data_IF_835403887036
#
_entry.id   IF_835403887036
#
_cell.length_a   1.000
_cell.length_b   1.000
_cell.length_c   1.000
_cell.angle_alpha   90.00
_cell.angle_beta   90.00
_cell.angle_gamma   90.00
#
_symmetry.space_group_name_H-M   'P 1'
#
loop_
_entity.id
_entity.type
_entity.pdbx_description
1 polymer ?
#
# COMPACT_ATOMS: atom_id res chain seq x y z
N UNK A 1 -12.34 -4.87 51.03
CA UNK A 1 -12.65 -6.35 50.86
C UNK A 1 -13.15 -6.37 49.45
N UNK A 2 -12.32 -5.93 48.35
CA UNK A 2 -12.78 -6.25 46.84
C UNK A 2 -11.84 -6.04 45.74
N UNK A 3 -11.61 -7.22 44.74
CA UNK A 3 -10.64 -7.06 43.48
C UNK A 3 -11.58 -6.11 42.48
N UNK A 4 -11.10 -5.63 41.61
CA UNK A 4 -9.91 -5.71 40.70
C UNK A 4 -9.67 -4.57 39.73
N UNK A 5 -8.31 -4.69 39.03
CA UNK A 5 -7.76 -4.12 37.66
C UNK A 5 -7.48 -4.96 36.98
N UNK A 6 -8.46 -4.97 35.53
CA UNK A 6 -8.41 -5.33 34.38
C UNK A 6 -7.70 -4.37 33.62
N UNK A 7 -6.63 -5.05 32.84
CA UNK A 7 -6.26 -4.03 31.36
C UNK A 7 -7.38 -4.19 30.40
N UNK A 8 -7.49 -2.97 29.51
CA UNK A 8 -8.53 -2.99 29.12
C UNK A 8 -7.31 -2.25 27.52
N UNK A 9 -6.76 -3.11 26.78
CA UNK A 9 -6.34 -2.87 25.53
C UNK A 9 -7.23 -2.84 24.62
N UNK A 10 -7.85 -1.57 23.49
CA UNK A 10 -8.46 -1.10 23.06
C UNK A 10 -7.89 -0.74 21.95
N UNK A 11 -7.64 -1.50 20.85
CA UNK A 11 -6.93 -1.70 19.33
C UNK A 11 -7.64 -1.62 18.07
N UNK A 12 -7.94 -0.10 17.51
CA UNK A 12 -8.53 -0.06 16.09
C UNK A 12 -7.76 0.75 15.60
N UNK A 13 -7.47 -0.39 14.24
CA UNK A 13 -7.77 0.42 13.08
C UNK A 13 -7.29 -0.67 12.19
N UNK A 14 -8.18 -1.17 11.10
CA UNK A 14 -8.14 -1.93 9.97
C UNK A 14 -8.20 -1.75 8.49
N UNK A 15 -6.46 -1.56 8.04
CA UNK A 15 -6.27 -1.84 6.45
C UNK A 15 -4.88 -2.51 6.40
N UNK A 16 -5.56 -3.78 6.35
CA UNK A 16 -4.77 -4.97 5.58
C UNK A 16 -4.07 -5.34 7.06
N UNK A 17 -4.56 -6.19 7.53
CA UNK A 17 -3.69 -7.25 8.47
C UNK A 17 -2.86 -7.75 7.90
N UNK A 18 -1.84 -7.63 7.99
CA UNK A 18 -0.83 -9.08 8.03
C UNK A 18 0.81 -8.50 8.26
N UNK A 19 1.17 -7.76 8.82
CA UNK A 19 2.22 -7.56 9.66
C UNK A 19 2.37 -7.34 10.84
N UNK A 20 1.10 -7.61 11.69
CA UNK A 20 0.95 -7.78 12.77
C UNK A 20 0.52 -9.02 13.29
N UNK A 21 0.90 -9.95 13.26
CA UNK A 21 1.05 -11.39 13.75
C UNK A 21 2.26 -11.98 13.80
N UNK A 22 3.61 -11.35 15.49
CA UNK A 22 3.90 -12.57 16.05
C UNK A 22 4.57 -11.60 16.95
N UNK A 23 4.58 -10.49 17.67
CA UNK A 23 4.33 -9.97 18.88
C UNK A 23 3.69 -10.15 19.96
N UNK A 24 3.74 -11.64 20.04
CA UNK A 24 3.60 -12.36 21.53
C UNK A 24 4.38 -13.51 21.93
N UNK A 25 5.55 -13.46 22.10
CA UNK A 25 6.73 -14.67 22.84
C UNK A 25 7.51 -13.46 24.17
N UNK A 26 7.07 -13.81 25.75
CA UNK A 26 7.26 -13.73 26.60
C UNK A 26 8.84 -13.24 26.57
N UNK A 27 9.34 -11.96 27.28
CA UNK A 27 10.35 -11.58 28.02
C UNK A 27 10.49 -12.50 29.52
N UNK A 28 11.57 -12.91 29.63
CA UNK A 28 11.48 -13.65 31.25
C UNK A 28 13.25 -14.07 30.87
N UNK A 29 13.64 -13.60 31.91
CA UNK A 29 15.36 -13.77 32.45
C UNK A 29 15.64 -14.75 33.29
N UNK A 30 16.90 -15.35 32.85
CA UNK A 30 17.76 -16.17 33.45
C UNK A 30 18.51 -17.05 32.76
N UNK A 31 20.15 -16.79 33.04
CA UNK A 31 21.19 -17.28 33.41
C UNK A 31 21.69 -19.16 32.90
N UNK A 32 22.94 -18.99 32.43
CA UNK A 32 23.84 -20.39 32.64
C UNK A 32 23.65 -21.45 33.32
N UNK A 33 23.68 -22.70 32.96
CA UNK A 33 24.52 -23.99 33.02
C UNK A 33 24.19 -25.61 32.64
N UNK A 34 25.23 -26.18 31.90
CA UNK A 34 25.21 -27.61 31.81
C UNK A 34 24.25 -28.44 31.96
N UNK A 35 24.09 -29.81 30.49
CA UNK A 35 23.87 -30.71 30.40
C UNK A 35 23.85 -31.93 31.44
N UNK A 36 23.71 -33.48 31.72
CA UNK A 36 22.30 -34.07 30.40
C UNK A 36 21.25 -35.20 30.78
N UNK A 37 21.11 -35.49 29.84
CA UNK A 37 19.53 -36.90 29.42
C UNK A 37 18.95 -37.03 30.31
N UNK A 38 17.86 -37.67 29.54
CA UNK A 38 17.00 -39.18 29.27
C UNK A 38 16.01 -39.10 28.23
N UNK A 39 16.20 -40.06 27.57
CA UNK A 39 14.42 -40.62 26.91
C UNK A 39 13.19 -40.98 27.44
N UNK A 40 12.49 -40.55 26.66
CA UNK A 40 11.05 -41.55 26.83
C UNK A 40 10.69 -41.29 24.95
N UNK A 41 10.09 -42.28 24.31
CA UNK A 41 9.50 -42.09 23.14
C UNK A 41 7.79 -42.35 23.60
N UNK A 42 6.91 -41.83 22.72
CA UNK A 42 5.88 -42.03 22.39
C UNK A 42 5.47 -41.64 21.16
N UNK A 43 5.63 -42.51 20.15
CA UNK A 43 4.00 -43.01 18.86
C UNK A 43 2.55 -42.29 18.89
N UNK A 44 2.20 -41.37 18.37
CA UNK A 44 1.70 -41.82 17.03
C UNK A 44 -0.26 -41.63 16.96
N UNK A 45 -0.55 -40.98 15.93
CA UNK A 45 -1.45 -40.45 15.78
C UNK A 45 -1.85 -40.04 14.17
N UNK A 46 -1.40 -40.70 12.76
CA UNK A 46 -1.96 -39.32 11.67
C UNK A 46 -3.31 -39.82 11.54
N UNK A 47 -4.13 -38.62 10.93
CA UNK A 47 -5.32 -38.81 10.11
C UNK A 47 -5.42 -37.38 9.22
N UNK A 48 -5.87 -37.54 8.44
CA UNK A 48 -5.90 -37.74 6.98
C UNK A 48 -5.62 -36.22 5.82
N UNK A 49 -4.59 -36.11 5.15
CA UNK A 49 -4.62 -34.85 4.05
C UNK A 49 -6.11 -35.34 2.90
N UNK A 50 -6.90 -34.16 3.19
CA UNK A 50 -8.03 -34.36 1.94
C UNK A 50 -7.49 -33.44 1.25
N UNK A 51 -7.12 -34.34 -0.29
CA UNK A 51 -6.74 -33.44 -1.77
C UNK A 51 -7.27 -32.87 -1.82
N UNK A 52 -7.26 -31.34 -2.70
CA UNK A 52 -8.26 -30.92 -3.54
C UNK A 52 -7.64 -30.30 -4.69
N UNK A 53 -8.39 -31.03 -5.94
CA UNK A 53 -7.56 -30.55 -7.20
C UNK A 53 -6.98 -29.13 -7.68
N UNK A 54 -5.63 -29.63 -7.99
CA UNK A 54 -5.01 -28.48 -8.69
C UNK A 54 -5.77 -28.50 -10.19
N UNK A 55 -5.98 -26.95 -10.25
CA UNK A 55 -6.51 -26.12 -11.43
C UNK A 55 -6.20 -24.80 -11.10
N UNK A 56 -4.74 -24.06 -10.72
CA UNK A 56 -3.97 -22.88 -11.80
C UNK A 56 -3.00 -22.79 -11.38
N UNK A 57 -2.61 -22.64 -12.52
CA UNK A 57 -1.18 -22.60 -12.93
C UNK A 57 -0.66 -21.56 -12.36
N UNK A 58 0.24 -22.03 -10.76
CA UNK A 58 1.01 -21.36 -10.54
C UNK A 58 2.85 -20.90 -11.13
N UNK A 59 2.43 -19.53 -11.27
CA UNK A 59 3.94 -18.94 -12.03
C UNK A 59 5.17 -19.46 -11.48
N UNK A 60 5.92 -20.12 -11.82
CA UNK A 60 7.74 -20.55 -10.95
C UNK A 60 8.08 -19.17 -11.48
N UNK A 61 8.75 -18.86 -9.96
CA UNK A 61 9.96 -17.90 -10.40
C UNK A 61 11.59 -18.74 -10.54
N UNK A 62 12.34 -17.87 -11.58
CA UNK A 62 13.53 -18.85 -12.04
C UNK A 62 15.14 -18.16 -10.94
N UNK A 63 15.39 -18.65 -10.22
CA UNK A 63 17.07 -18.60 -10.00
C UNK A 63 17.82 -18.88 -12.12
N UNK A 64 18.04 -18.01 -12.32
CA UNK A 64 18.18 -18.08 -13.98
C UNK A 64 19.61 -17.15 -13.68
N UNK A 65 20.98 -17.78 -13.66
CA UNK A 65 22.26 -17.63 -14.05
C UNK A 65 22.03 -17.68 -16.00
N UNK A 66 21.17 -16.29 -16.60
CA UNK A 66 21.08 -17.07 -18.10
C UNK A 66 22.49 -16.38 -18.78
N UNK A 67 22.76 -17.55 -19.72
CA UNK A 67 24.02 -17.52 -20.46
C UNK A 67 23.76 -16.65 -21.49
N UNK A 68 25.15 -15.35 -21.30
CA UNK A 68 25.07 -14.18 -22.41
C UNK A 68 25.18 -14.96 -23.62
N UNK A 69 23.56 -15.44 -24.44
CA UNK A 69 23.24 -15.00 -26.10
C UNK A 69 23.45 -13.69 -26.32
N UNK A 70 24.68 -14.04 -27.67
CA UNK A 70 24.66 -12.92 -28.39
C UNK A 70 23.37 -12.31 -29.65
N UNK A 71 23.54 -10.65 -29.18
CA UNK A 71 21.94 -10.21 -29.31
C UNK A 71 22.11 -10.48 -31.40
N UNK A 72 20.40 -10.83 -31.32
CA UNK A 72 19.75 -10.36 -32.57
C UNK A 72 20.08 -9.28 -33.23
N UNK A 73 19.75 -8.64 -34.81
CA UNK A 73 20.06 -7.92 -35.25
C UNK A 73 18.65 -6.79 -35.67
N UNK A 74 17.64 -7.11 -34.26
CA UNK A 74 16.69 -6.59 -34.01
C UNK A 74 16.21 -5.76 -32.57
N UNK A 75 17.48 -5.80 -32.12
CA UNK A 75 17.58 -5.42 -30.75
C UNK A 75 17.34 -3.76 -30.47
N UNK A 76 16.43 -2.88 -30.95
CA UNK A 76 16.08 -1.60 -30.43
C UNK A 76 15.75 -1.22 -28.87
N UNK A 77 16.38 -0.61 -27.97
CA UNK A 77 16.03 -1.20 -26.34
C UNK A 77 14.44 -0.34 -26.46
N UNK A 78 13.77 -1.17 -25.67
CA UNK A 78 12.06 -0.70 -26.10
C UNK A 78 12.34 0.53 -24.87
N UNK A 79 11.60 1.59 -25.44
CA UNK A 79 11.52 2.79 -24.41
C UNK A 79 10.87 2.07 -22.81
N UNK A 80 11.91 2.89 -21.92
CA UNK A 80 11.35 2.56 -20.51
C UNK A 80 10.08 3.20 -20.19
N UNK A 81 8.89 2.43 -19.40
CA UNK A 81 8.46 3.23 -19.24
C UNK A 81 7.88 4.39 -17.91
N UNK A 82 7.24 5.15 -18.36
CA UNK A 82 7.17 5.84 -17.47
C UNK A 82 7.43 6.17 -15.57
N UNK A 83 8.08 6.59 -15.29
CA UNK A 83 8.32 6.33 -13.80
C UNK A 83 9.57 5.56 -13.43
N UNK A 84 10.01 4.44 -14.77
CA UNK A 84 11.15 3.97 -14.54
C UNK A 84 12.24 4.40 -13.87
N UNK A 85 12.92 3.82 -13.08
CA UNK A 85 13.94 4.59 -12.38
C UNK A 85 15.34 4.49 -13.27
N UNK A 86 16.10 5.39 -13.84
CA UNK A 86 17.46 5.25 -14.20
C UNK A 86 18.33 6.05 -13.70
N UNK A 87 19.52 4.87 -14.13
CA UNK A 87 21.00 4.78 -12.77
C UNK A 87 22.24 3.99 -13.96
N UNK A 88 23.11 5.27 -14.08
CA UNK A 88 24.33 4.15 -14.74
C UNK A 88 24.69 3.00 -14.28
N UNK A 89 24.37 2.21 -12.94
CA UNK A 89 24.80 1.23 -11.99
C UNK A 89 23.65 0.34 -12.59
N UNK A 90 22.78 0.65 -12.86
CA UNK A 90 21.58 -0.59 -13.12
C UNK A 90 20.81 -0.40 -14.93
N UNK A 91 19.79 -1.81 -15.24
CA UNK A 91 18.79 -1.27 -16.37
C UNK A 91 17.93 -2.48 -16.03
N UNK A 92 16.91 -1.96 -16.43
CA UNK A 92 15.36 -2.51 -16.23
C UNK A 92 15.28 -3.81 -17.46
N UNK A 93 15.05 -4.68 -17.13
CA UNK A 93 15.07 -6.29 -18.02
C UNK A 93 13.74 -6.79 -17.71
N UNK A 94 13.02 -7.02 -18.77
CA UNK A 94 12.15 -8.09 -18.59
C UNK A 94 12.83 -9.59 -18.44
N UNK A 95 11.65 -10.37 -17.51
CA UNK A 95 11.98 -11.58 -16.92
C UNK A 95 10.72 -12.62 -17.22
N UNK A 96 10.74 -13.75 -17.29
CA UNK A 96 10.24 -14.80 -18.09
C UNK A 96 9.18 -14.90 -16.40
N UNK A 97 9.14 -14.78 -15.64
CA UNK A 97 8.71 -15.00 -14.45
C UNK A 97 7.67 -14.28 -13.60
N UNK A 98 8.87 -12.98 -13.53
CA UNK A 98 8.76 -11.99 -12.54
C UNK A 98 8.16 -10.64 -13.04
N UNK A 99 7.75 -10.29 -14.17
CA UNK A 99 7.76 -9.32 -15.17
C UNK A 99 8.83 -8.17 -14.74
N UNK A 100 8.80 -7.15 -14.62
CA UNK A 100 10.81 -6.39 -15.18
C UNK A 100 11.07 -6.76 -13.53
N UNK A 101 12.47 -6.01 -13.88
CA UNK A 101 13.66 -6.25 -12.93
C UNK A 101 14.53 -5.61 -12.99
N UNK A 102 15.49 -5.29 -12.07
CA UNK A 102 16.56 -4.15 -11.88
C UNK A 102 17.45 -4.69 -11.85
N UNK A 103 18.65 -5.10 -12.77
CA UNK A 103 19.74 -5.22 -12.99
C UNK A 103 21.14 -4.68 -13.03
N UNK A 104 22.08 -5.25 -12.14
CA UNK A 104 23.48 -4.40 -12.41
C UNK A 104 23.76 -4.53 -13.17
N UNK A 105 24.48 -2.65 -14.27
CA UNK A 105 24.70 -2.82 -15.64
C UNK A 105 26.29 -2.87 -15.54
N UNK A 106 27.14 -2.77 -14.06
CA UNK A 106 28.15 -3.43 -13.31
C UNK A 106 28.31 -3.44 -12.85
N UNK A 107 29.56 -4.13 -11.87
CA UNK A 107 29.93 -4.17 -10.72
C UNK A 107 29.39 -3.18 -10.04
N UNK A 108 28.95 -3.41 -8.55
CA UNK A 108 28.92 -2.49 -7.62
C UNK A 108 28.75 -3.05 -6.01
N UNK A 109 29.87 -1.86 -5.61
CA UNK A 109 30.18 -2.14 -4.71
C UNK A 109 29.19 -1.99 -3.42
N UNK A 110 29.59 -2.67 -2.02
CA UNK A 110 28.75 -2.64 -1.25
C UNK A 110 28.52 -1.08 -0.55
N UNK A 111 27.68 -0.32 0.02
CA UNK A 111 27.34 0.84 -0.14
C UNK A 111 26.91 1.71 -0.53
N UNK A 112 27.13 1.29 -2.12
CA UNK A 112 26.73 1.99 -3.04
C UNK A 112 25.21 2.86 -3.39
N UNK A 113 25.21 4.35 -3.47
CA UNK A 113 23.77 4.63 -3.27
C UNK A 113 23.23 4.06 -5.24
N UNK A 114 22.05 3.22 -5.35
CA UNK A 114 21.21 2.95 -6.50
C UNK A 114 20.59 3.70 -6.53
N UNK A 115 19.35 4.21 -6.17
CA UNK A 115 18.50 4.59 -5.97
C UNK A 115 17.77 6.00 -5.69
N UNK A 116 17.53 6.79 -5.48
CA UNK A 116 16.40 7.78 -4.26
C UNK A 116 15.17 7.98 -4.84
N UNK A 117 14.47 7.43 -4.46
CA UNK A 117 12.51 7.36 -5.14
C UNK A 117 12.03 8.83 -4.25
N UNK A 118 11.91 9.39 -4.80
CA UNK A 118 11.50 10.84 -4.68
C UNK A 118 10.13 11.24 -4.92
N UNK A 119 9.37 10.12 -5.67
CA UNK A 119 8.06 10.12 -6.65
C UNK A 119 7.05 9.80 -5.92
N UNK A 120 6.77 10.07 -4.88
CA UNK A 120 5.70 9.72 -3.75
C UNK A 120 4.24 10.27 -4.52
N UNK A 121 3.22 9.56 -4.64
CA UNK A 121 2.29 9.70 -5.69
C UNK A 121 0.85 9.86 -5.18
N UNK A 122 1.22 8.74 -4.01
CA UNK A 122 -0.10 7.90 -3.25
C UNK A 122 0.23 7.99 -2.07
N UNK A 123 0.20 8.60 -0.77
CA UNK A 123 0.19 8.09 0.53
C UNK A 123 -1.28 8.14 1.11
N UNK A 124 -1.46 7.34 2.32
CA UNK A 124 -2.39 7.32 3.15
C UNK A 124 -1.91 7.54 4.96
N UNK A 125 -2.22 8.25 5.29
CA UNK A 125 -1.62 8.79 6.97
C UNK A 125 -2.91 8.11 7.64
N UNK A 126 -3.02 6.91 8.38
CA UNK A 126 -4.32 5.98 9.00
C UNK A 126 -4.66 7.03 10.30
N UNK A 127 -6.04 7.08 10.32
CA UNK A 127 -6.82 7.78 10.85
C UNK A 127 -6.48 8.16 12.73
N UNK A 128 -6.03 7.04 12.84
CA UNK A 128 -5.27 7.01 14.34
C UNK A 128 -4.09 7.86 14.90
N UNK A 129 -3.12 7.92 13.53
CA UNK A 129 -1.97 8.36 13.77
C UNK A 129 -2.01 10.08 13.59
N UNK A 130 -3.30 10.37 12.61
CA UNK A 130 -3.52 11.66 12.66
C UNK A 130 -3.03 13.38 13.25
N UNK A 131 -2.87 12.89 14.49
CA UNK A 131 -2.41 13.89 15.49
C UNK A 131 -1.08 13.56 16.30
N UNK A 132 -0.06 12.52 15.49
CA UNK A 132 1.40 12.24 15.45
C UNK A 132 2.36 12.29 14.90
N UNK A 133 1.21 11.91 13.72
CA UNK A 133 2.86 11.91 12.60
C UNK A 133 2.09 12.77 11.52
N UNK A 134 3.47 13.83 11.22
CA UNK A 134 3.72 14.73 9.94
C UNK A 134 2.84 14.26 9.13
N UNK A 135 2.00 15.36 8.58
CA UNK A 135 1.26 15.10 7.48
C UNK A 135 1.85 15.59 6.14
N UNK A 136 3.39 16.04 6.30
CA UNK A 136 4.31 16.37 5.50
C UNK A 136 5.34 15.59 5.26
N UNK A 137 6.29 14.99 6.41
CA UNK A 137 7.66 14.30 6.33
C UNK A 137 7.56 12.64 6.87
N UNK A 138 6.14 12.50 7.88
CA UNK A 138 6.21 11.96 8.57
C UNK A 138 6.68 11.28 9.42
N UNK A 139 7.41 12.68 10.66
CA UNK A 139 7.81 12.90 11.28
C UNK A 139 7.08 12.45 12.78
N UNK A 140 7.66 11.26 13.64
CA UNK A 140 6.79 11.20 14.81
C UNK A 140 7.66 11.52 15.60
N UNK A 141 7.17 11.52 17.14
CA UNK A 141 7.45 11.46 18.19
C UNK A 141 7.07 10.57 19.36
N UNK A 142 7.07 8.83 19.43
CA UNK A 142 6.61 8.17 20.13
C UNK A 142 5.32 8.29 20.82
N UNK A 143 4.41 8.53 19.91
CA UNK A 143 3.01 8.88 20.28
C UNK A 143 2.06 10.19 20.48
N UNK A 144 3.25 11.27 20.80
CA UNK A 144 3.16 12.37 21.44
C UNK A 144 2.17 13.38 19.91
N UNK A 145 1.64 14.17 20.62
CA UNK A 145 0.54 15.02 19.63
C UNK A 145 0.97 16.34 19.11
N UNK A 146 1.84 16.26 18.00
CA UNK A 146 2.19 16.87 17.37
C UNK A 146 2.16 18.57 17.14
N UNK A 147 2.83 19.76 17.58
CA UNK A 147 2.49 20.76 18.27
C UNK A 147 2.23 21.51 16.97
N UNK A 148 2.09 21.41 15.38
CA UNK A 148 1.27 22.30 14.57
C UNK A 148 0.43 22.04 13.94
N UNK A 149 -0.91 22.47 14.28
CA UNK A 149 -2.49 21.52 14.02
C UNK A 149 -2.88 22.17 13.01
N UNK A 150 -3.33 21.86 11.99
CA UNK A 150 -4.13 22.45 10.81
C UNK A 150 -5.64 21.55 10.52
N UNK A 151 -6.52 22.40 11.70
CA UNK A 151 -7.82 21.48 11.85
C UNK A 151 -8.37 21.80 10.74
N UNK A 152 -8.35 22.41 9.64
CA UNK A 152 -9.08 22.94 8.65
C UNK A 152 -8.85 21.50 7.67
N UNK A 153 -7.95 20.57 7.35
CA UNK A 153 -7.51 19.69 6.53
C UNK A 153 -7.33 18.45 7.49
N UNK A 154 -7.34 18.27 8.87
CA UNK A 154 -7.59 17.10 9.44
C UNK A 154 -6.29 16.82 9.56
N UNK A 155 -5.21 17.60 9.34
CA UNK A 155 -3.43 17.20 9.63
C UNK A 155 -2.74 17.83 10.35
N UNK A 156 -1.81 17.45 11.21
CA UNK A 156 -0.79 17.57 12.16
C UNK A 156 1.06 17.63 11.67
N UNK A 157 1.37 18.67 12.17
CA UNK A 157 2.85 18.99 11.34
C UNK A 157 3.84 19.01 12.67
N UNK A 158 5.12 18.48 12.49
CA UNK A 158 6.02 18.78 13.59
C UNK A 158 6.73 20.05 13.42
N UNK A 159 6.28 20.84 12.32
CA UNK A 159 6.72 22.16 12.32
C UNK A 159 5.71 23.59 11.44
N UNK A 160 5.69 24.70 11.44
CA UNK A 160 5.00 25.40 10.84
C UNK A 160 5.80 25.44 9.17
N UNK A 161 7.28 25.27 9.04
CA UNK A 161 7.70 24.98 7.75
C UNK A 161 6.74 23.24 7.11
N UNK A 162 6.92 22.50 7.92
CA UNK A 162 6.08 21.27 7.10
C UNK A 162 4.66 21.85 6.48
N UNK A 163 4.22 22.41 7.82
CA UNK A 163 2.50 22.84 7.57
C UNK A 163 2.68 23.68 6.06
N UNK A 164 3.24 24.84 6.01
CA UNK A 164 3.32 25.62 5.10
C UNK A 164 4.05 24.96 3.42
N UNK A 165 5.25 24.09 3.69
CA UNK A 165 5.38 23.41 2.60
C UNK A 165 3.73 22.21 2.10
N UNK A 166 3.36 21.52 3.03
CA UNK A 166 2.40 20.85 2.37
C UNK A 166 0.98 21.47 2.04
N UNK A 167 0.85 22.58 2.19
CA UNK A 167 -0.59 23.52 1.85
C UNK A 167 0.07 24.12 0.42
N UNK A 168 1.59 24.76 0.19
CA UNK A 168 1.81 25.07 -0.99
C UNK A 168 1.61 23.83 -1.97
N UNK A 169 1.88 22.56 -1.76
CA UNK A 169 2.12 21.39 -2.51
C UNK A 169 0.76 21.16 -2.83
N UNK A 170 -0.46 20.65 -1.79
CA UNK A 170 -1.73 21.06 -2.20
C UNK A 170 -2.31 21.96 -3.06
N UNK A 171 -1.73 23.26 -3.14
CA UNK A 171 -2.48 24.53 -3.95
C UNK A 171 -3.96 24.56 -3.13
N UNK A 172 -4.26 26.06 -3.63
CA UNK A 172 -5.65 26.32 -3.18
C UNK A 172 -6.93 25.23 -3.15
N UNK A 173 -6.91 24.48 -4.29
CA UNK A 173 -7.69 23.22 -4.61
C UNK A 173 -7.54 21.95 -3.97
N UNK A 174 -6.86 21.64 -3.83
CA UNK A 174 -6.12 20.93 -2.80
C UNK A 174 -6.36 21.24 -1.41
N UNK A 175 -6.52 22.07 -0.98
CA UNK A 175 -6.83 22.75 0.83
C UNK A 175 -8.35 22.17 0.66
N UNK A 176 -8.92 23.08 -0.44
CA UNK A 176 -10.70 22.94 -0.72
C UNK A 176 -11.23 21.48 -0.38
N UNK A 177 -10.35 20.76 -1.32
CA UNK A 177 -10.47 19.39 -0.83
C UNK A 177 -10.77 18.57 0.18
N UNK A 178 -9.13 18.83 0.75
CA UNK A 178 -8.87 18.30 2.02
C UNK A 178 -10.09 18.79 3.38
N UNK A 179 -10.43 19.88 3.25
CA UNK A 179 -11.29 20.85 4.51
C UNK A 179 -12.56 20.14 4.08
N UNK A 180 -13.18 19.53 2.25
CA UNK A 180 -14.32 19.11 2.53
C UNK A 180 -14.54 17.66 3.41
N UNK A 181 -13.54 17.13 2.88
CA UNK A 181 -13.33 15.75 3.17
C UNK A 181 -13.38 15.63 4.84
N UNK A 182 -12.59 16.78 5.67
CA UNK A 182 -12.71 16.70 7.11
C UNK A 182 -13.56 17.19 7.53
N UNK A 183 -14.62 17.77 6.69
CA UNK A 183 -16.09 18.32 7.33
C UNK A 183 -16.08 17.61 7.39
N UNK A 184 -16.92 16.43 6.40
CA UNK A 184 -17.46 15.11 5.98
C UNK A 184 -17.51 14.14 7.39
N UNK A 185 -15.58 14.29 7.57
CA UNK A 185 -15.31 13.15 8.41
C UNK A 185 -15.56 13.52 9.68
N UNK A 186 -15.90 15.03 10.07
CA UNK A 186 -15.88 15.42 11.96
C UNK A 186 -17.62 15.12 11.79
N UNK A 187 -18.39 15.05 11.32
CA UNK A 187 -19.70 14.82 11.27
C UNK A 187 -20.21 13.74 11.77
N UNK A 188 -19.58 12.64 11.17
CA UNK A 188 -20.19 11.24 11.77
C UNK A 188 -19.25 10.74 12.63
N UNK A 189 -17.79 11.02 13.06
CA UNK A 189 -16.53 10.08 13.85
C UNK A 189 -17.41 9.47 15.15
N UNK A 190 -18.77 9.29 14.99
CA UNK A 190 -19.52 8.15 15.99
C UNK A 190 -19.33 6.70 15.70
N UNK A 191 -19.29 6.28 14.30
CA UNK A 191 -19.84 4.70 13.90
C UNK A 191 -18.59 4.12 13.90
N UNK A 192 -17.96 3.42 14.61
CA UNK A 192 -16.43 2.97 15.25
C UNK A 192 -16.31 1.60 13.47
N UNK A 193 -14.82 1.66 13.41
CA UNK A 193 -14.84 0.29 11.99
C UNK A 193 -15.11 -0.66 12.67
N UNK A 194 -15.67 -1.80 12.50
CA UNK A 194 -15.92 -3.14 12.74
C UNK A 194 -14.75 -3.77 12.10
N UNK A 195 -13.70 -4.24 13.08
CA UNK A 195 -13.47 -5.67 12.35
C UNK A 195 -14.02 -6.58 11.82
N UNK A 196 -12.92 -6.54 10.50
CA UNK A 196 -13.41 -7.69 9.18
C UNK A 196 -12.92 -9.50 9.93
N UNK A 197 -13.57 -9.92 9.33
CA UNK A 197 -13.20 -11.34 9.66
C UNK A 197 -11.94 -11.94 8.80
N UNK A 198 -11.05 -12.37 9.01
CA UNK A 198 -10.21 -13.26 8.48
C UNK A 198 -10.81 -14.38 8.03
N UNK A 199 -10.77 -14.72 7.01
CA UNK A 199 -11.55 -15.73 5.45
C UNK A 199 -12.70 -15.22 5.06
N UNK A 200 -13.37 -14.21 4.58
CA UNK A 200 -14.54 -13.83 4.06
C UNK A 200 -13.89 -13.55 2.32
N UNK A 201 -14.56 -14.55 1.82
CA UNK A 201 -14.24 -14.54 0.10
C UNK A 201 -13.77 -13.41 -0.26
N UNK A 202 -12.75 -13.15 -1.21
CA UNK A 202 -12.31 -12.02 -1.96
C UNK A 202 -13.39 -11.80 -2.82
N UNK A 203 -13.77 -10.73 -3.74
CA UNK A 203 -14.80 -10.96 -4.94
C UNK A 203 -13.79 -10.99 -5.97
N UNK A 204 -14.94 -11.69 -7.18
CA UNK A 204 -13.91 -11.49 -8.02
C UNK A 204 -13.78 -10.39 -8.95
N UNK A 205 -13.76 -10.81 -10.33
CA UNK A 205 -13.34 -9.71 -11.37
C UNK A 205 -14.85 -9.73 -11.57
N UNK A 206 -16.22 -9.67 -11.67
CA UNK A 206 -17.42 -9.95 -12.20
C UNK A 206 -18.27 -9.25 -11.26
N UNK A 207 -17.85 -9.50 -9.81
CA UNK A 207 -18.40 -8.98 -8.88
C UNK A 207 -18.29 -7.23 -8.70
N UNK A 208 -16.93 -7.33 -8.63
CA UNK A 208 -16.27 -5.87 -8.84
C UNK A 208 -16.98 -5.08 -9.56
N UNK A 209 -16.82 -5.63 -11.11
CA UNK A 209 -17.61 -4.65 -12.06
C UNK A 209 -18.94 -4.29 -12.20
N UNK A 210 -19.98 -5.41 -11.50
CA UNK A 210 -20.67 -5.42 -11.45
C UNK A 210 -21.11 -3.81 -10.11
N UNK A 211 -20.86 -4.32 -9.04
CA UNK A 211 -20.72 -3.42 -7.90
C UNK A 211 -20.05 -1.52 -8.05
N UNK A 212 -19.57 -1.98 -9.11
CA UNK A 212 -19.12 -0.32 -9.94
C UNK A 212 -20.43 -0.05 -10.57
N UNK A 213 -20.43 -0.43 -11.82
CA UNK A 213 -21.56 -0.36 -13.04
C UNK A 213 -23.07 -0.11 -12.07
N UNK A 214 -23.48 -0.61 -10.25
CA UNK A 214 -24.64 -0.01 -10.01
C UNK A 214 -24.43 1.10 -9.31
N UNK A 215 -23.00 1.40 -9.15
CA UNK A 215 -23.22 2.97 -8.36
C UNK A 215 -23.10 3.97 -9.46
N UNK A 216 -22.74 3.82 -10.61
CA UNK A 216 -22.76 4.83 -11.72
C UNK A 216 -24.05 5.53 -11.72
N UNK A 217 -25.82 4.88 -12.08
CA UNK A 217 -27.09 5.46 -11.65
C UNK A 217 -26.91 6.32 -10.70
N UNK A 218 -26.07 6.12 -9.02
CA UNK A 218 -26.18 7.44 -8.63
C UNK A 218 -25.13 8.46 -8.23
N UNK A 219 -24.34 8.10 -9.35
CA UNK A 219 -22.79 8.98 -9.39
C UNK A 219 -23.64 10.12 -10.51
N UNK A 220 -24.30 9.63 -11.44
CA UNK A 220 -24.89 10.59 -12.31
C UNK A 220 -25.86 11.80 -11.56
N UNK A 221 -26.48 11.29 -11.00
CA UNK A 221 -27.22 12.22 -9.97
C UNK A 221 -26.75 13.15 -9.19
N UNK A 222 -25.84 12.46 -8.47
CA UNK A 222 -25.10 13.49 -7.55
C UNK A 222 -24.41 14.80 -8.98
N UNK A 223 -23.65 13.83 -10.00
CA UNK A 223 -22.91 15.03 -10.48
C UNK A 223 -24.20 16.17 -10.95
N UNK A 224 -25.31 15.69 -11.89
CA UNK A 224 -26.39 16.76 -12.13
C UNK A 224 -26.47 17.55 -10.81
N UNK A 225 -26.88 17.10 -9.39
CA UNK A 225 -27.13 18.10 -8.34
C UNK A 225 -25.73 18.97 -8.04
N UNK A 226 -24.53 18.64 -7.93
CA UNK A 226 -23.47 19.24 -7.57
C UNK A 226 -23.27 20.18 -9.19
N UNK A 227 -23.35 19.45 -10.29
CA UNK A 227 -23.02 20.81 -11.31
C UNK A 227 -24.11 21.68 -11.97
N UNK A 228 -25.54 21.97 -11.08
CA UNK A 228 -26.71 22.80 -10.97
C UNK A 228 -26.39 23.36 -9.63
N UNK A 229 -25.36 23.31 -9.00
CA UNK A 229 -25.37 24.45 -7.69
C UNK A 229 -24.09 25.79 -8.23
N UNK A 230 -23.33 25.26 -9.57
CA UNK A 230 -22.75 26.23 -10.08
C UNK A 230 -23.45 27.80 -11.02
N UNK A 231 -22.54 28.60 -10.28
CA UNK A 231 -23.17 30.07 -11.60
C UNK A 231 -23.28 29.75 -12.83
N UNK A 232 -24.36 29.88 -13.81
CA UNK A 232 -24.21 29.58 -15.44
C UNK A 232 -24.48 30.94 -15.55
N UNK A 233 -24.37 31.49 -16.90
CA UNK A 233 -25.11 32.59 -17.71
C UNK A 233 -26.49 32.19 -17.93
N UNK A 234 -27.39 33.07 -17.82
CA UNK A 234 -28.69 33.14 -17.81
C UNK A 234 -29.27 31.75 -19.35
N UNK A 235 -29.88 30.94 -18.74
CA UNK A 235 -30.92 30.50 -20.11
C UNK A 235 -31.21 28.97 -19.63
N UNK A 236 -30.40 28.16 -19.18
CA UNK A 236 -30.45 26.99 -19.09
C UNK A 236 -29.17 26.43 -17.81
N UNK A 237 -30.50 26.07 -16.54
CA UNK A 237 -30.42 25.44 -15.12
C UNK A 237 -31.39 24.36 -15.53
N UNK A 238 -30.48 23.10 -15.41
CA UNK A 238 -30.95 21.71 -15.30
C UNK A 238 -32.08 21.75 -14.09
N UNK A 239 -33.26 21.23 -14.14
CA UNK A 239 -33.82 21.13 -12.60
C UNK A 239 -33.91 20.53 -11.50
N UNK A 240 -32.91 20.54 -10.61
CA UNK A 240 -32.89 20.03 -9.64
C UNK A 240 -33.95 19.49 -9.43
N UNK A 241 -33.95 18.22 -9.35
CA UNK A 241 -35.22 17.36 -9.05
C UNK A 241 -35.04 16.85 -6.94
N UNK A 242 -36.34 16.29 -6.79
CA UNK A 242 -36.42 15.30 -5.45
C UNK A 242 -34.61 13.63 -5.34
N UNK A 243 -35.03 13.41 -6.79
CA UNK A 243 -34.04 12.43 -6.81
C UNK A 243 -32.52 12.69 -6.76
N UNK A 244 -32.51 13.66 -7.11
CA UNK A 244 -30.97 14.35 -7.15
C UNK A 244 -30.64 14.94 -5.83
N UNK A 245 -31.32 15.43 -4.96
CA UNK A 245 -30.78 15.75 -3.46
C UNK A 245 -31.32 15.03 -2.46
N UNK A 246 -31.74 13.41 -2.93
CA UNK A 246 -32.05 12.01 -2.29
C UNK A 246 -30.69 11.40 -2.14
N UNK A 247 -30.23 11.21 -3.57
CA UNK A 247 -28.98 10.74 -4.14
C UNK A 247 -27.61 11.61 -3.51
N UNK A 248 -27.54 12.60 -3.48
CA UNK A 248 -26.33 13.54 -2.61
C UNK A 248 -26.55 13.22 -1.12
N UNK A 249 -27.70 13.25 -0.31
CA UNK A 249 -28.03 13.17 0.75
C UNK A 249 -27.48 11.47 1.44
N UNK A 250 -28.15 10.57 0.58
CA UNK A 250 -28.03 9.25 0.68
C UNK A 250 -26.10 8.96 0.39
N UNK A 251 -25.67 9.24 -0.43
CA UNK A 251 -24.18 9.44 -0.16
C UNK A 251 -22.92 10.02 1.21
N UNK A 252 -23.81 11.41 1.64
CA UNK A 252 -23.12 11.50 2.62
C UNK A 252 -23.66 11.17 4.26
N UNK A 253 -24.90 10.51 4.53
CA UNK A 253 -25.67 9.34 5.39
C UNK A 253 -24.71 8.04 5.24
N UNK A 254 -23.59 7.73 4.22
CA UNK A 254 -23.34 6.38 4.05
C UNK A 254 -22.48 6.13 4.94
N UNK A 255 -21.88 5.03 5.64
CA UNK A 255 -21.09 4.78 6.59
C UNK A 255 -19.58 5.63 5.58
N UNK A 256 -18.74 6.15 6.98
CA UNK A 256 -17.24 6.41 6.13
C UNK A 256 -16.27 5.79 6.73
N UNK A 257 -15.54 4.94 5.89
CA UNK A 257 -14.46 4.38 5.66
C UNK A 257 -13.32 5.14 5.53
N UNK A 258 -12.77 5.95 6.66
CA UNK A 258 -11.66 7.05 6.73
C UNK A 258 -10.60 7.51 5.87
N UNK A 259 -10.23 6.16 6.14
CA UNK A 259 -8.71 5.98 5.68
C UNK A 259 -8.93 5.71 4.24
N UNK A 260 -10.12 5.04 3.94
CA UNK A 260 -10.10 4.77 2.22
C UNK A 260 -10.90 5.85 1.20
N UNK A 261 -11.55 7.04 2.29
CA UNK A 261 -11.89 8.49 1.73
C UNK A 261 -10.07 8.95 1.45
N UNK A 262 -9.82 8.71 2.68
CA UNK A 262 -7.98 9.92 2.41
C UNK A 262 -7.94 9.11 0.80
N UNK A 263 -7.27 7.74 0.90
CA UNK A 263 -6.45 7.02 0.06
C UNK A 263 -7.15 7.73 -1.85
N UNK A 264 -8.76 7.82 -1.34
CA UNK A 264 -9.41 7.93 -3.04
C UNK A 264 -9.16 9.44 -3.25
N UNK A 265 -9.37 10.62 -1.98
CA UNK A 265 -9.09 11.91 -2.00
C UNK A 265 -8.14 12.14 -2.46
N UNK A 266 -6.76 11.78 -1.84
CA UNK A 266 -5.24 11.61 -2.17
C UNK A 266 -4.85 11.22 -3.71
N UNK A 267 -5.68 10.21 -4.47
CA UNK A 267 -5.46 10.00 -5.36
C UNK A 267 -6.27 10.82 -6.99
N UNK A 268 -7.43 11.01 -6.28
CA UNK A 268 -7.95 12.34 -7.24
C UNK A 268 -7.06 13.52 -7.18
N UNK A 269 -6.44 14.18 -6.35
CA UNK A 269 -5.63 15.54 -6.21
C UNK A 269 -4.37 15.23 -6.26
N UNK A 270 -3.93 13.73 -6.82
CA UNK A 270 -2.64 13.42 -7.12
C UNK A 270 -2.77 13.06 -8.86
N UNK A 271 -3.83 12.28 -9.57
CA UNK A 271 -4.26 12.61 -10.92
C UNK A 271 -4.63 14.12 -11.05
N UNK A 272 -5.32 15.10 -10.38
CA UNK A 272 -5.23 16.28 -10.68
C UNK A 272 -4.17 17.49 -11.12
N UNK A 273 -2.83 17.01 -9.99
CA UNK A 273 -1.89 17.94 -9.88
C UNK A 273 -0.43 17.30 -10.02
N UNK A 274 -0.45 16.31 -10.57
CA UNK A 274 0.28 15.27 -11.50
C UNK A 274 1.58 16.38 -12.34
N UNK A 275 2.72 15.79 -11.36
CA UNK A 275 3.74 16.53 -12.41
C UNK A 275 3.66 15.68 -13.52
N UNK A 276 4.05 16.15 -15.28
CA UNK A 276 4.17 15.69 -15.96
C UNK A 276 4.55 14.41 -16.04
N UNK A 277 4.05 13.51 -16.78
CA UNK A 277 4.70 11.88 -16.19
C UNK A 277 4.31 11.39 -15.19
N UNK A 278 3.78 11.88 -13.72
CA UNK A 278 3.51 11.34 -12.71
C UNK A 278 2.05 10.18 -12.91
N UNK A 279 1.53 10.53 -13.33
CA UNK A 279 0.05 9.82 -13.60
C UNK A 279 0.37 8.83 -14.67
N UNK A 280 0.70 8.82 -15.29
CA UNK A 280 1.54 7.82 -16.22
C UNK A 280 2.41 6.75 -15.57
N UNK A 281 3.23 7.28 -14.40
CA UNK A 281 4.16 6.33 -13.96
C UNK A 281 3.31 5.58 -13.27
N UNK A 282 1.83 6.05 -12.42
CA UNK A 282 1.42 5.36 -11.96
C UNK A 282 0.51 3.68 -12.72
N UNK A 283 -0.07 4.84 -14.06
CA UNK A 283 -0.58 3.22 -14.74
C UNK A 283 0.76 2.72 -15.54
N UNK A 284 1.87 3.26 -15.06
CA UNK A 284 2.86 1.70 -15.78
C UNK A 284 2.85 0.84 -14.18
N UNK A 285 2.55 0.89 -13.19
CA UNK A 285 2.21 0.13 -11.79
C UNK A 285 2.21 -1.41 -12.12
N UNK A 286 2.39 -2.82 -11.57
CA UNK A 286 1.78 -3.38 -11.64
C UNK A 286 0.03 -3.66 -11.24
N UNK A 287 -0.84 -4.13 -11.92
CA UNK A 287 -1.91 -4.47 -11.99
C UNK A 287 -2.49 -5.41 -11.35
N UNK A 288 -3.62 -5.44 -10.07
CA UNK A 288 -4.20 -6.39 -9.17
C UNK A 288 -5.85 -5.96 -10.25
N UNK A 289 -5.97 -7.29 -10.50
CA UNK A 289 -7.18 -7.69 -10.70
C UNK A 289 -8.37 -7.38 -10.08
N UNK A 290 -8.04 -8.19 -8.84
CA UNK A 290 -9.00 -8.27 -7.72
C UNK A 290 -8.56 -7.50 -6.44
N UNK A 291 -8.85 -6.27 -6.08
CA UNK A 291 -7.69 -5.68 -5.52
C UNK A 291 -8.39 -5.10 -4.03
N UNK A 292 -9.80 -5.88 -4.04
CA UNK A 292 -10.41 -6.13 -2.47
C UNK A 292 -9.93 -7.22 -1.85
N UNK A 293 -9.99 -6.84 -0.56
CA UNK A 293 -9.62 -7.78 0.34
C UNK A 293 -11.21 -8.73 1.02
N UNK A 294 -11.86 -7.64 0.23
CA UNK A 294 -13.40 -8.42 1.15
C UNK A 294 -14.74 -7.54 0.15
N UNK A 295 -15.80 -8.05 0.01
CA UNK A 295 -17.33 -7.36 -0.76
C UNK A 295 -17.42 -5.95 -0.02
N UNK A 296 -17.07 -6.02 1.69
CA UNK A 296 -17.06 -4.94 2.56
C UNK A 296 -16.04 -3.81 2.17
N UNK A 297 -14.84 -4.39 1.69
CA UNK A 297 -13.54 -2.85 1.51
C UNK A 297 -14.19 -2.90 -0.09
N UNK A 298 -14.85 -3.32 -0.88
CA UNK A 298 -14.94 -3.34 -2.15
C UNK A 298 -16.69 -2.15 -2.23
N UNK A 299 -17.26 -2.67 -1.15
CA UNK A 299 -18.39 -1.39 -0.91
C UNK A 299 -17.67 -0.49 -0.31
N UNK A 300 -17.03 -0.46 0.66
CA UNK A 300 -16.52 0.89 1.17
C UNK A 300 -15.69 1.96 -0.16
N UNK A 301 -15.27 1.08 -0.63
CA UNK A 301 -14.61 2.24 -2.18
C UNK A 301 -15.57 2.89 -3.13
N UNK A 302 -16.67 2.45 -3.12
CA UNK A 302 -17.64 2.22 -3.95
C UNK A 302 -18.86 3.21 -2.95
N UNK A 303 -18.91 3.33 -1.74
CA UNK A 303 -19.25 4.24 -1.15
C UNK A 303 -18.92 5.27 -1.62
N UNK A 304 -17.08 5.51 -1.11
CA UNK A 304 -16.44 6.72 -0.95
C UNK A 304 -16.48 7.30 -2.16
N UNK A 305 -16.05 6.19 -2.93
CA UNK A 305 -16.64 7.19 -4.48
C UNK A 305 -17.49 7.95 -5.19
N UNK A 306 -19.07 7.58 -4.14
CA UNK A 306 -20.62 8.43 -4.33
C UNK A 306 -19.83 9.74 -3.07
N UNK A 307 -19.55 9.65 -1.87
CA UNK A 307 -19.18 10.46 -0.95
C UNK A 307 -18.57 11.61 -1.33
N UNK A 308 -17.10 11.32 -2.07
CA UNK A 308 -16.14 11.92 -2.99
C UNK A 308 -16.98 13.44 -4.14
N UNK A 309 -17.97 12.49 -5.01
CA UNK A 309 -18.77 12.96 -5.82
C UNK A 309 -19.33 14.42 -5.25
N UNK A 310 -19.97 13.93 -4.38
CA UNK A 310 -20.79 14.61 -2.94
C UNK A 310 -20.49 15.79 -2.71
N UNK A 311 -18.94 16.18 -2.20
CA UNK A 311 -18.17 16.98 -1.16
C UNK A 311 -16.84 17.41 -1.57
N UNK A 312 -16.19 17.41 -2.60
CA UNK A 312 -14.97 17.31 -3.68
C UNK A 312 -15.39 18.97 -4.32
N UNK A 313 -14.46 19.76 -4.28
CA UNK A 313 -14.68 20.77 -5.35
C UNK A 313 -14.93 20.35 -6.77
N UNK A 314 -16.03 20.87 -7.37
CA UNK A 314 -16.56 20.59 -8.96
C UNK A 314 -15.54 20.68 -9.93
N UNK A 315 -14.56 20.97 -9.82
CA UNK A 315 -13.05 21.00 -10.25
C UNK A 315 -12.73 19.79 -10.61
N UNK A 316 -12.86 19.09 -9.61
CA UNK A 316 -12.28 17.64 -9.28
C UNK A 316 -13.13 16.22 -9.42
N UNK A 317 -14.79 16.82 -9.93
CA UNK A 317 -15.55 16.11 -10.40
C UNK A 317 -15.24 15.41 -12.11
N UNK A 318 -14.57 15.79 -12.83
CA UNK A 318 -14.44 15.12 -14.37
C UNK A 318 -13.43 13.97 -13.64
N UNK A 319 -12.47 14.21 -12.87
CA UNK A 319 -11.16 13.28 -12.25
C UNK A 319 -11.94 11.95 -11.50
N UNK A 320 -13.15 12.15 -10.60
CA UNK A 320 -13.61 11.43 -9.84
C UNK A 320 -14.64 10.57 -10.11
N UNK A 321 -14.12 9.77 -11.10
CA UNK A 321 -14.73 8.45 -11.52
C UNK A 321 -14.27 7.30 -11.20
N UNK A 322 -14.90 6.31 -11.54
CA UNK A 322 -15.07 4.80 -11.20
C UNK A 322 -13.55 4.02 -11.61
N UNK A 323 -13.05 4.59 -13.10
CA UNK A 323 -12.11 4.47 -13.43
C UNK A 323 -10.97 5.09 -12.65
N UNK A 324 -10.83 6.05 -12.35
CA UNK A 324 -9.72 6.66 -11.55
C UNK A 324 -9.76 5.86 -10.15
N UNK A 325 -10.60 5.64 -9.24
CA UNK A 325 -10.76 5.17 -8.08
C UNK A 325 -10.72 3.65 -8.37
N UNK A 326 -11.26 2.88 -9.23
CA UNK A 326 -10.22 1.31 -9.50
C UNK A 326 -9.03 1.51 -10.09
N UNK A 327 -8.28 2.64 -10.78
CA UNK A 327 -7.04 2.56 -10.90
C UNK A 327 -6.26 2.53 -9.63
N UNK A 328 -6.69 3.49 -9.04
CA UNK A 328 -5.97 3.94 -8.10
C UNK A 328 -5.64 2.66 -7.19
N UNK A 329 -6.61 1.87 -6.57
CA UNK A 329 -6.42 0.65 -5.80
C UNK A 329 -5.98 -0.74 -6.26
N UNK A 330 -5.90 -0.91 -7.49
CA UNK A 330 -5.37 -1.67 -8.67
C UNK A 330 -4.08 -1.50 -8.21
N UNK A 331 -3.62 -0.39 -8.40
CA UNK A 331 -1.87 0.40 -8.47
C UNK A 331 -1.24 0.08 -6.89
N UNK A 332 -2.43 0.11 -6.49
CA UNK A 332 -1.39 0.58 -4.74
C UNK A 332 -1.16 -0.94 -3.93
N UNK A 333 -2.28 -1.91 -4.58
CA UNK A 333 -1.94 -3.30 -3.67
C UNK A 333 -0.42 -4.35 -3.65
N UNK A 334 0.29 -3.96 -5.07
CA UNK A 334 1.39 -4.67 -5.15
C UNK A 334 2.92 -3.76 -5.32
N UNK A 335 2.58 -2.38 -5.28
CA UNK A 335 3.14 -1.03 -5.17
C UNK A 335 3.50 -0.14 -4.11
N UNK A 336 2.87 -0.62 -3.00
CA UNK A 336 2.79 0.14 -1.98
C UNK A 336 4.07 -0.20 -1.13
N UNK A 337 4.48 1.06 -0.40
CA UNK A 337 5.48 0.96 0.57
C UNK A 337 4.79 1.26 2.06
N UNK A 338 4.61 0.67 2.58
CA UNK A 338 4.67 1.18 4.73
C UNK A 338 5.25 1.90 4.99
N UNK A 339 4.41 2.82 5.53
CA UNK A 339 5.02 4.21 5.89
C UNK A 339 5.24 3.74 7.55
N UNK A 340 6.50 3.36 8.63
CA UNK A 340 6.23 2.58 9.46
C UNK A 340 7.23 3.83 10.26
N UNK A 341 7.00 4.03 11.80
CA UNK A 341 8.15 4.34 12.25
C UNK A 341 9.52 4.32 12.53
N UNK A 342 10.33 5.70 12.72
CA UNK A 342 12.13 5.22 11.97
C UNK A 342 12.73 5.24 13.73
N UNK A 343 11.67 5.36 14.79
CA UNK A 343 12.35 5.32 15.85
C UNK A 343 12.62 4.35 17.00
N UNK A 344 11.50 3.81 16.55
CA UNK A 344 11.24 2.10 17.39
C UNK A 344 11.28 0.82 16.46
N UNK A 345 12.50 0.81 15.30
CA UNK A 345 12.78 -0.10 14.23
C UNK A 345 11.08 -0.36 13.73
N UNK A 346 10.18 0.62 13.91
CA UNK A 346 9.37 0.24 12.27
C UNK A 346 7.90 -0.54 13.21
N UNK A 347 7.95 -0.46 14.47
CA UNK A 347 6.86 -1.51 15.15
C UNK A 347 5.14 -0.58 15.10
N UNK A 348 5.34 1.00 14.43
CA UNK A 348 4.19 1.19 14.30
C UNK A 348 3.87 1.58 12.82
N UNK A 349 3.01 1.23 12.31
CA UNK A 349 2.25 1.22 11.12
C UNK A 349 1.22 2.42 11.04
N UNK A 350 1.61 3.65 10.41
CA UNK A 350 1.42 4.78 10.02
C UNK A 350 0.56 4.88 9.22
N UNK A 351 0.68 4.07 8.11
CA UNK A 351 -0.13 3.57 6.57
C UNK A 351 1.28 3.42 5.26
N UNK A 352 0.88 3.92 4.31
CA UNK A 352 1.49 3.83 3.34
C UNK A 352 1.53 4.44 1.95
N UNK A 353 2.46 4.10 0.67
CA UNK A 353 2.66 5.12 0.19
C UNK A 353 3.21 4.41 -1.28
N UNK A 354 3.07 4.83 -2.29
CA UNK A 354 3.24 4.40 -3.76
C UNK A 354 4.41 5.35 -3.98
N UNK A 355 5.13 4.89 -4.48
CA UNK A 355 6.60 5.39 -5.29
C UNK A 355 6.79 5.18 -6.29
N UNK A 356 6.60 5.09 -7.66
CA UNK A 356 6.38 4.54 -8.81
C UNK A 356 8.41 3.82 -9.03
N UNK A 357 8.70 4.65 -8.94
CA UNK A 357 10.50 4.25 -9.42
C UNK A 357 11.06 3.20 -8.60
N UNK A 358 10.31 3.55 -7.27
CA UNK A 358 10.75 2.35 -6.28
C UNK A 358 9.92 0.60 -6.62
N UNK A 359 9.27 0.82 -6.84
CA UNK A 359 7.91 -0.50 -7.27
C UNK A 359 8.94 -1.46 -8.70
N UNK A 360 10.00 -1.11 -9.20
CA UNK A 360 10.83 -2.14 -10.04
C UNK A 360 11.96 -3.20 -9.13
N UNK A 361 12.07 -2.74 -7.65
CA UNK A 361 12.94 -3.09 -7.19
C UNK A 361 12.15 -4.60 -6.85
N UNK A 362 12.48 -5.55 -6.81
CA UNK A 362 11.83 -7.07 -6.98
C UNK A 362 12.32 -7.53 -5.71
N UNK A 363 11.36 -8.55 -5.34
CA UNK A 363 11.85 -9.23 -3.85
C UNK A 363 12.67 -10.49 -3.86
N UNK A 364 13.79 -10.34 -2.92
CA UNK A 364 13.95 -11.88 -2.88
C UNK A 364 13.93 -11.59 -0.96
N UNK A 365 14.27 -12.94 -0.64
CA UNK A 365 14.11 -13.25 0.84
C UNK A 365 15.63 -13.80 1.62
N UNK A 366 16.59 -13.46 0.63
CA UNK A 366 17.61 -13.18 0.75
C UNK A 366 18.68 -11.97 0.10
N UNK A 367 17.71 -10.33 0.33
CA UNK A 367 18.19 -9.44 -0.67
C UNK A 367 19.46 -8.99 -0.52
N UNK A 368 19.86 -8.45 -1.74
CA UNK A 368 21.35 -7.65 -2.05
C UNK A 368 21.44 -6.20 -1.74
N UNK A 369 19.91 -5.53 -1.44
CA UNK A 369 19.74 -4.02 -1.00
C UNK A 369 19.44 -3.68 -0.07
N UNK A 370 19.63 -2.97 0.91
CA UNK A 370 19.19 -2.34 2.14
C UNK A 370 18.64 -0.90 1.53
N UNK A 371 17.20 -0.79 2.14
CA UNK A 371 16.31 0.42 1.78
C UNK A 371 15.83 0.96 3.10
N UNK A 372 16.13 2.63 3.30
CA UNK A 372 15.76 3.20 4.23
C UNK A 372 14.76 4.50 3.46
N UNK A 373 13.80 4.86 4.89
CA UNK A 373 13.34 6.12 4.47
C UNK A 373 13.78 6.91 5.03
N UNK A 374 13.42 7.93 4.31
CA UNK A 374 13.90 9.39 5.00
C UNK A 374 12.88 10.57 4.30
N UNK A 375 11.94 10.52 5.70
CA UNK A 375 10.64 11.66 5.68
C UNK A 375 9.57 10.75 4.39
N UNK A 376 10.07 11.21 3.34
CA UNK A 376 9.36 11.31 2.28
C UNK A 376 9.74 10.45 0.90
N UNK A 377 11.31 10.16 0.83
CA UNK A 377 12.28 9.64 0.08
C UNK A 377 12.40 8.06 0.76
N UNK A 378 12.50 7.12 -0.41
CA UNK A 378 13.32 6.01 0.27
C UNK A 378 14.44 6.12 -0.64
N UNK A 379 15.67 5.81 0.17
CA UNK A 379 17.15 5.51 -0.62
C UNK A 379 17.43 4.14 -0.86
N UNK A 380 18.00 3.44 -1.58
CA UNK A 380 18.15 1.85 -2.04
C UNK A 380 19.67 2.14 -2.23
N UNK A 381 19.97 1.22 -1.18
CA UNK A 381 21.70 0.79 -1.30
C UNK A 381 22.32 -0.24 -1.21
N UNK A 382 23.68 -0.80 -2.18
CA UNK A 382 23.32 -2.05 -2.05
C UNK A 382 24.15 -2.69 -0.55
N UNK A 383 23.50 -3.46 -0.13
CA UNK A 383 24.12 -4.37 0.96
C UNK A 383 25.00 -5.07 1.07
N UNK A 384 25.76 -5.59 0.09
CA UNK A 384 26.58 -6.32 -0.46
C UNK A 384 27.30 -6.32 -1.55
N UNK A 385 28.56 -6.37 -1.93
CA UNK A 385 29.06 -6.55 -3.51
C UNK A 385 27.83 -7.61 -4.56
N UNK A 386 27.66 -6.06 -5.53
CA UNK A 386 26.63 -7.00 -6.73
C UNK A 386 27.42 -7.19 -7.96
N UNK A 387 27.51 -8.47 -8.24
CA UNK A 387 28.03 -8.37 -9.80
C UNK A 387 27.39 -8.10 -11.15
N UNK A 388 28.79 -7.77 -12.34
CA UNK A 388 27.58 -7.14 -13.44
C UNK A 388 26.52 -7.98 -13.41
N UNK A 389 25.38 -8.07 -14.30
CA UNK A 389 24.24 -8.45 -14.47
C UNK A 389 23.48 -9.69 -13.23
N UNK A 390 23.84 -9.33 -11.70
CA UNK A 390 22.76 -9.82 -10.99
C UNK A 390 21.84 -8.84 -10.92
N UNK A 391 20.48 -9.00 -10.46
CA UNK A 391 19.33 -9.08 -10.04
C UNK A 391 19.11 -8.13 -8.63
N UNK A 392 19.02 -6.60 -8.75
CA UNK A 392 19.17 -5.98 -7.88
C UNK A 392 17.71 -5.91 -7.21
N UNK A 393 17.34 -6.66 -5.99
CA UNK A 393 16.35 -6.70 -5.27
C UNK A 393 16.77 -6.21 -3.66
N UNK A 394 15.45 -6.56 -2.98
CA UNK A 394 14.81 -6.42 -1.55
C UNK A 394 14.16 -6.55 -1.06
N UNK A 395 14.02 -7.20 0.28
CA UNK A 395 12.58 -7.84 0.70
C UNK A 395 11.46 -6.97 0.57
N UNK A 396 10.53 -7.29 0.20
CA UNK A 396 8.95 -6.78 0.97
C UNK A 396 8.58 -7.19 2.71
N UNK A 397 8.92 -8.23 2.87
CA UNK A 397 8.58 -8.68 4.28
C UNK A 397 9.47 -7.80 5.60
N UNK A 398 10.41 -6.64 5.19
CA UNK A 398 10.32 -6.19 6.46
C UNK A 398 10.96 -6.47 7.68
N UNK A 399 11.68 -7.57 7.01
CA UNK A 399 12.80 -8.14 8.02
C UNK A 399 12.37 -9.39 8.35
N UNK A 400 10.85 -9.48 8.93
CA UNK A 400 10.21 -10.79 9.60
C UNK A 400 10.57 -12.26 8.87
N UNK A 401 11.19 -12.28 7.62
CA UNK A 401 11.86 -13.04 6.61
C UNK A 401 12.81 -14.01 7.71
N UNK A 402 13.51 -13.37 8.71
CA UNK A 402 14.81 -13.98 9.44
C UNK A 402 13.76 -14.62 10.49
N UNK A 403 12.84 -14.54 10.94
CA UNK A 403 12.31 -15.51 12.12
C UNK A 403 11.33 -16.58 11.35
N UNK A 404 10.51 -16.28 9.77
CA UNK A 404 9.32 -17.30 9.41
C UNK A 404 10.13 -18.45 8.81
N UNK A 405 9.94 -19.57 8.72
CA UNK A 405 10.07 -20.44 7.77
C UNK A 405 9.56 -20.45 6.53
N UNK A 406 9.70 -21.27 5.18
CA UNK A 406 9.67 -21.20 3.91
C UNK A 406 8.42 -20.80 3.67
N UNK A 407 8.00 -22.07 3.81
CA UNK A 407 6.62 -21.96 4.05
C UNK A 407 5.96 -21.03 4.42
N UNK A 408 5.94 -20.05 5.44
CA UNK A 408 5.50 -18.87 5.79
C UNK A 408 5.77 -18.29 4.87
N UNK A 409 6.90 -17.79 4.75
CA UNK A 409 7.21 -16.71 3.82
C UNK A 409 6.59 -16.71 2.21
N UNK A 410 6.56 -17.87 1.90
CA UNK A 410 5.58 -18.42 0.74
C UNK A 410 3.83 -18.09 0.67
N UNK A 411 3.38 -19.10 1.78
CA UNK A 411 2.03 -18.10 1.92
C UNK A 411 1.78 -16.65 1.98
N UNK A 412 2.87 -16.04 3.34
CA UNK A 412 2.51 -14.42 3.33
C UNK A 412 2.83 -13.71 1.77
N UNK A 413 3.81 -14.15 0.74
CA UNK A 413 3.95 -13.48 -0.40
C UNK A 413 3.07 -13.90 -1.34
N UNK A 414 2.59 -15.26 -1.44
CA UNK A 414 1.30 -15.37 -2.30
C UNK A 414 0.07 -14.81 -1.89
N UNK A 415 -0.20 -14.78 -0.92
CA UNK A 415 -1.65 -13.83 0.06
C UNK A 415 -1.49 -12.91 -0.62
N UNK A 416 -0.63 -11.86 -0.32
CA UNK A 416 -0.57 -10.30 -0.66
C UNK A 416 0.32 -9.78 -2.14
N UNK A 417 0.63 -10.60 -2.89
CA UNK A 417 1.58 -10.04 -4.06
C UNK A 417 1.33 -11.46 -5.08
N UNK A 418 0.99 -12.37 -4.77
CA UNK A 418 0.10 -13.24 -5.44
C UNK A 418 1.19 -14.13 -6.71
N UNK A 419 2.67 -14.04 -5.95
CA UNK A 419 3.35 -14.81 -6.35
C UNK A 419 4.20 -15.91 -5.18
N UNK A 420 5.01 -16.70 -5.98
CA UNK A 420 5.83 -17.89 -5.05
C UNK A 420 7.18 -17.25 -5.17
N UNK A 421 8.06 -17.15 -4.42
CA UNK A 421 9.54 -17.17 -4.10
C UNK A 421 10.38 -18.31 -4.20
N UNK A 422 11.06 -17.82 -5.36
CA UNK A 422 11.64 -18.69 -5.89
C UNK A 422 13.53 -18.30 -5.96
N UNK A 423 13.92 -17.15 -4.61
CA UNK A 423 15.15 -16.76 -4.72
C UNK A 423 16.13 -18.10 -4.36
N UNK A 424 17.35 -17.78 -4.02
CA UNK A 424 18.26 -18.61 -4.15
C UNK A 424 18.06 -19.11 -2.15
N UNK A 425 17.73 -18.25 -1.33
CA UNK A 425 17.38 -18.70 0.38
C UNK A 425 16.04 -19.66 0.18
N UNK A 426 15.19 -19.40 -0.76
CA UNK A 426 13.83 -20.44 -0.87
C UNK A 426 14.37 -21.83 -1.62
N UNK A 427 15.24 -21.87 -2.46
CA UNK A 427 15.28 -22.69 -3.05
C UNK A 427 16.13 -23.65 -2.62
N UNK A 428 17.22 -23.82 -1.65
CA UNK A 428 17.79 -24.02 -0.72
C UNK A 428 17.21 -24.89 0.06
N UNK A 429 17.05 -25.90 0.26
CA UNK A 429 16.44 -26.80 0.86
C UNK A 429 17.35 -26.83 2.57
N UNK A 430 16.66 -26.31 3.53
CA UNK A 430 17.09 -26.06 4.70
C UNK A 430 18.27 -27.92 5.06
N UNK A 431 19.31 -27.73 4.57
CA UNK A 431 20.22 -28.85 5.09
C UNK A 431 19.88 -28.95 6.28
N UNK A 432 19.82 -30.28 7.13
CA UNK A 432 20.34 -30.36 8.90
C UNK A 432 21.54 -30.44 8.70
N UNK A 433 22.76 -29.62 8.48
CA UNK A 433 24.05 -29.58 8.89
C UNK A 433 23.92 -28.65 10.13
N UNK A 434 23.93 -29.20 11.13
CA UNK A 434 24.05 -27.71 12.46
C UNK A 434 23.68 -28.48 13.52
N UNK A 435 23.43 -29.62 14.03
CA UNK A 435 23.61 -29.63 15.28
C UNK A 435 24.49 -30.91 15.39
#
# INVERSE_FOLDING_TARGET
>A
MALPEDDVVSLTANLHTLTLQLTKGDTDDAQLTSYPASTTTESGAATPLTSYPASSVSRPSSSSSAPSLAASPLDQPKPLLPGAPVSPLFEIRDTPTAGRAVFASQDVEAGALLWRAEDLTLSVLLREYRREVCGQCFAYDYGRDLPVRDSAVGFVFCSTECRNTWRREAGELGLRAWTAVESLVKKRSKEEDKMVALDVPKPDVEAIKQAWAEAESQAELIRAARMAEQPREEGQVPRITKQHRRAVQKALQAPIATDVLAFCAGGVLARHGAAPGRWEAVLSLAVDETPYISFEDLNAHVQTYLQLLAVLPTELLPLTTPETLRTLTSRDNHNAFGIRSLEDEGSEFFGYGCWPSASYFNHSCGPNVFKKRDGRVWEFRAGKDIAKGEEINITYLGGDEQSMSREERRALLRRNWGFDCGCKRCQELWTLSGL
#
